data_IF_032072746664
#
_entry.id   IF_032072746664
#
_cell.length_a   1.000
_cell.length_b   1.000
_cell.length_c   1.000
_cell.angle_alpha   90.00
_cell.angle_beta   90.00
_cell.angle_gamma   90.00
#
_symmetry.space_group_name_H-M   'P 1'
#
loop_
_entity.id
_entity.type
_entity.pdbx_description
1 polymer ?
#
# COMPACT_ATOMS: atom_id res chain seq x y z
N UNK A 1 23.64 8.60 34.76
CA UNK A 1 22.88 8.88 33.21
C UNK A 1 24.11 8.69 32.24
N UNK A 2 24.60 7.77 31.64
CA UNK A 2 25.66 7.99 30.64
C UNK A 2 25.18 9.10 29.65
N UNK A 3 26.44 9.21 28.54
CA UNK A 3 26.45 9.98 27.33
C UNK A 3 25.59 9.39 26.33
N UNK A 4 25.43 8.14 26.59
CA UNK A 4 24.48 7.40 25.72
C UNK A 4 23.26 7.12 25.92
N UNK A 5 22.39 7.24 27.29
CA UNK A 5 21.30 7.75 27.91
C UNK A 5 20.65 8.40 27.48
N UNK A 6 22.00 9.54 27.81
CA UNK A 6 21.38 10.58 27.27
C UNK A 6 20.76 11.21 25.83
N UNK A 7 21.60 10.76 25.30
CA UNK A 7 21.50 11.08 23.96
C UNK A 7 20.32 9.84 23.05
N UNK A 8 19.94 8.95 23.38
CA UNK A 8 18.72 7.93 23.23
C UNK A 8 17.44 8.66 23.86
N UNK A 9 17.73 9.25 25.02
CA UNK A 9 16.06 10.42 25.51
C UNK A 9 16.14 11.65 24.55
N UNK A 10 17.47 12.03 24.45
CA UNK A 10 16.76 13.34 23.43
C UNK A 10 16.60 12.80 22.04
N UNK A 11 17.21 12.04 21.33
CA UNK A 11 16.88 11.43 20.13
C UNK A 11 15.06 10.77 20.38
N UNK A 12 15.03 10.45 21.61
CA UNK A 12 13.04 9.71 21.95
C UNK A 12 12.48 10.70 21.82
N UNK A 13 12.49 12.21 22.72
CA UNK A 13 11.91 13.42 22.66
C UNK A 13 11.79 13.92 21.11
N UNK A 14 12.96 13.63 20.26
CA UNK A 14 12.59 14.52 19.13
C UNK A 14 11.92 13.79 18.28
N UNK A 15 11.89 12.21 18.30
CA UNK A 15 11.20 11.36 17.61
C UNK A 15 9.74 11.35 18.00
N UNK A 16 8.84 11.79 19.53
CA UNK A 16 7.82 11.95 20.14
C UNK A 16 6.33 11.95 18.93
N UNK A 17 7.02 12.38 17.30
CA UNK A 17 6.00 12.34 16.43
C UNK A 17 5.97 10.95 15.47
N UNK A 18 7.35 10.38 15.87
CA UNK A 18 7.01 9.30 15.20
C UNK A 18 6.28 8.11 15.42
N UNK A 19 5.34 6.78 14.59
CA UNK A 19 5.12 6.16 14.93
C UNK A 19 5.42 4.81 15.10
N UNK A 20 6.94 4.57 14.81
CA UNK A 20 8.03 3.59 15.33
C UNK A 20 9.24 3.85 15.48
N UNK A 21 8.89 4.75 17.00
CA UNK A 21 10.26 5.80 17.39
C UNK A 21 11.02 4.73 18.30
N UNK A 22 10.28 3.55 18.99
CA UNK A 22 10.32 2.42 19.63
C UNK A 22 11.53 1.57 18.92
N UNK A 23 11.16 1.44 17.60
CA UNK A 23 12.25 0.70 16.49
C UNK A 23 13.22 1.12 16.29
N UNK A 24 13.24 2.69 15.67
CA UNK A 24 14.21 3.59 15.87
C UNK A 24 15.08 3.32 16.46
N UNK A 25 14.75 3.59 17.80
CA UNK A 25 15.91 3.95 19.46
C UNK A 25 16.10 2.67 19.36
N UNK A 26 15.42 1.71 19.16
CA UNK A 26 16.08 0.23 19.45
C UNK A 26 17.59 0.00 18.64
N UNK A 27 17.10 0.40 16.92
CA UNK A 27 18.14 0.58 15.94
C UNK A 27 19.59 1.41 16.53
N UNK A 28 19.09 2.56 16.75
CA UNK A 28 19.99 3.35 17.42
C UNK A 28 20.77 2.84 18.92
N UNK A 29 20.30 2.40 19.45
CA UNK A 29 21.12 1.87 20.95
C UNK A 29 21.64 0.48 20.06
N UNK A 30 21.67 0.08 19.26
CA UNK A 30 22.11 -0.88 18.98
C UNK A 30 23.95 -0.56 18.06
N UNK A 31 23.62 0.16 17.67
CA UNK A 31 24.40 1.05 16.72
C UNK A 31 25.28 1.56 17.81
N UNK A 32 24.95 2.44 18.77
CA UNK A 32 25.69 2.88 19.94
C UNK A 32 26.40 1.87 20.68
N UNK A 33 25.61 0.54 20.92
CA UNK A 33 26.25 -0.77 21.63
C UNK A 33 27.60 -1.17 20.98
N UNK A 34 27.23 -0.84 19.77
CA UNK A 34 28.35 -1.61 18.77
C UNK A 34 29.40 -0.67 18.60
N UNK A 35 29.67 0.70 18.42
CA UNK A 35 30.54 1.53 18.87
C UNK A 35 30.96 1.70 19.98
N UNK A 36 30.29 1.09 20.72
CA UNK A 36 31.03 1.61 22.45
C UNK A 36 31.95 -0.02 22.23
N UNK A 37 31.75 -1.03 22.04
CA UNK A 37 32.67 -2.19 22.11
C UNK A 37 33.61 -1.84 21.24
N UNK A 38 33.73 -0.85 20.04
CA UNK A 38 34.62 -0.87 19.25
C UNK A 38 35.40 0.27 19.79
N UNK A 39 35.26 1.33 19.81
CA UNK A 39 36.29 2.44 21.11
C UNK A 39 35.68 2.92 22.56
N UNK A 40 36.62 2.79 23.00
CA UNK A 40 36.92 2.71 24.63
C UNK A 40 36.30 3.82 25.05
N UNK A 41 36.28 5.06 24.49
CA UNK A 41 35.45 6.37 25.16
C UNK A 41 34.87 6.98 24.37
N UNK A 42 32.97 6.55 24.74
CA UNK A 42 32.23 7.26 23.97
C UNK A 42 31.59 8.37 24.01
N UNK A 43 32.18 9.45 23.74
CA UNK A 43 31.02 10.62 24.67
C UNK A 43 30.27 11.27 23.73
N UNK A 44 29.49 12.71 24.07
CA UNK A 44 28.54 12.86 23.83
C UNK A 44 28.43 13.79 22.59
N UNK A 45 29.42 14.42 22.66
CA UNK A 45 29.78 14.81 21.34
C UNK A 45 30.49 14.09 20.06
N UNK A 46 31.48 13.56 20.48
CA UNK A 46 31.56 11.97 19.62
C UNK A 46 30.39 11.36 18.90
N UNK A 47 28.92 11.00 19.46
CA UNK A 47 27.78 10.73 18.87
C UNK A 47 27.46 11.60 18.33
N UNK A 48 27.11 12.66 18.25
CA UNK A 48 26.94 14.26 17.91
C UNK A 48 27.67 13.70 16.81
N UNK A 49 29.11 13.77 16.80
CA UNK A 49 30.43 14.04 15.19
C UNK A 49 29.58 13.03 13.97
N UNK A 50 29.13 11.98 14.95
CA UNK A 50 29.40 10.29 14.13
C UNK A 50 28.16 9.90 13.60
N UNK A 51 27.14 10.59 14.56
CA UNK A 51 25.69 10.04 13.99
C UNK A 51 24.76 10.96 13.71
N UNK A 52 25.28 12.25 14.66
CA UNK A 52 24.41 13.81 13.59
C UNK A 52 23.67 13.77 15.31
N UNK A 53 23.29 15.08 15.05
CA UNK A 53 22.31 15.65 16.25
C UNK A 53 20.99 15.09 16.52
N UNK A 54 20.45 14.81 17.59
CA UNK A 54 19.29 13.98 17.92
C UNK A 54 17.92 14.57 16.86
N UNK A 55 17.62 15.97 17.18
CA UNK A 55 17.09 17.10 16.30
C UNK A 55 16.70 16.66 14.35
N UNK A 56 18.35 16.81 14.40
CA UNK A 56 18.38 16.61 12.74
C UNK A 56 18.24 15.19 12.59
N UNK A 57 18.30 14.06 12.72
CA UNK A 57 17.53 12.85 12.71
C UNK A 57 16.23 12.59 12.82
N UNK A 58 16.17 13.01 13.63
CA UNK A 58 14.64 13.54 13.91
C UNK A 58 13.67 14.17 12.69
N UNK A 59 14.50 15.22 12.08
CA UNK A 59 14.15 16.15 11.07
C UNK A 59 14.04 15.14 9.85
N UNK A 60 15.28 14.38 9.63
CA UNK A 60 15.28 13.34 8.38
C UNK A 60 14.38 12.40 7.94
N UNK A 61 13.73 11.63 10.25
CA UNK A 61 12.68 10.76 9.98
C UNK A 61 11.66 11.08 9.47
N UNK A 62 11.18 12.91 9.41
CA UNK A 62 9.82 13.57 9.47
C UNK A 62 10.37 13.75 7.85
N UNK A 63 11.08 14.30 7.06
CA UNK A 63 10.59 13.83 6.19
C UNK A 63 10.58 13.22 4.75
N UNK A 64 11.04 11.92 5.27
CA UNK A 64 10.81 10.51 5.00
C UNK A 64 9.08 10.33 5.13
N UNK A 65 8.61 10.19 6.67
CA UNK A 65 7.60 10.17 6.45
C UNK A 65 6.59 11.03 5.65
N UNK A 66 6.99 12.59 5.43
CA UNK A 66 6.02 13.34 4.97
C UNK A 66 6.10 13.34 3.30
N UNK A 67 7.37 12.53 3.07
CA UNK A 67 7.45 12.43 1.47
C UNK A 67 7.31 11.22 1.06
N UNK A 68 7.19 10.23 1.37
CA UNK A 68 6.84 8.54 0.95
C UNK A 68 5.35 8.28 1.19
N UNK A 69 4.95 8.56 2.78
CA UNK A 69 3.72 8.23 2.88
C UNK A 69 2.74 8.45 1.91
N UNK A 70 1.96 9.22 1.77
CA UNK A 70 1.01 10.09 1.02
C UNK A 70 1.56 9.80 -0.27
N UNK A 71 2.61 9.76 -1.00
CA UNK A 71 2.87 9.87 -2.55
C UNK A 71 2.15 8.06 -2.55
N UNK A 72 3.05 7.24 -2.02
CA UNK A 72 2.77 5.94 -2.60
C UNK A 72 1.40 5.15 -2.49
N UNK A 73 0.81 5.96 -0.76
CA UNK A 73 -1.16 5.22 -1.00
C UNK A 73 -1.68 6.08 -2.15
N UNK A 74 -1.09 7.22 -2.89
CA UNK A 74 -2.07 8.02 -4.13
C UNK A 74 -1.72 7.28 -5.44
N UNK A 75 -0.45 6.89 -5.32
CA UNK A 75 -0.14 6.18 -6.60
C UNK A 75 -1.07 5.31 -6.95
N UNK A 76 -1.32 4.56 -5.91
CA UNK A 76 -1.97 3.06 -5.78
C UNK A 76 -3.64 3.36 -5.67
N UNK A 77 -3.92 4.50 -5.48
CA UNK A 77 -5.44 4.81 -5.60
C UNK A 77 -5.77 5.28 -6.96
N UNK A 78 -4.61 6.27 -6.93
CA UNK A 78 -4.83 6.67 -8.75
C UNK A 78 -4.53 5.63 -10.11
N UNK A 79 -3.85 4.52 -9.61
CA UNK A 79 -4.23 3.20 -10.18
C UNK A 79 -5.17 2.40 -10.32
N UNK A 80 -5.67 2.07 -8.80
CA UNK A 80 -6.95 1.40 -9.02
C UNK A 80 -8.30 2.92 -9.74
N UNK A 81 -8.02 4.05 -9.70
CA UNK A 81 -9.39 4.52 -10.38
C UNK A 81 -8.90 4.53 -11.65
N UNK A 82 -7.73 4.87 -12.46
CA UNK A 82 -7.57 5.13 -13.58
C UNK A 82 -7.50 3.28 -14.26
N UNK A 83 -7.82 2.61 -13.42
CA UNK A 83 -8.23 0.89 -14.18
C UNK A 83 -9.95 0.91 -13.73
N UNK A 84 -10.39 1.60 -13.25
CA UNK A 84 -11.67 1.79 -13.14
C UNK A 84 -12.41 2.60 -14.20
N UNK A 85 -11.96 3.72 -14.25
CA UNK A 85 -12.47 4.76 -15.26
C UNK A 85 -12.08 4.40 -16.81
N UNK A 86 -10.10 3.75 -17.09
CA UNK A 86 -10.24 3.04 -18.07
C UNK A 86 -11.20 1.87 -18.83
N UNK A 87 -11.50 1.08 -17.91
CA UNK A 87 -12.42 -0.50 -18.36
C UNK A 87 -13.66 0.18 -18.80
N UNK A 88 -14.21 0.94 -17.91
CA UNK A 88 -15.34 1.99 -18.36
C UNK A 88 -15.65 2.84 -19.39
N UNK A 89 -14.70 3.27 -19.87
CA UNK A 89 -14.39 4.33 -21.02
C UNK A 89 -14.22 2.82 -22.22
N UNK A 90 -13.69 2.15 -21.85
CA UNK A 90 -13.37 0.84 -22.58
C UNK A 90 -15.06 0.59 -22.93
N UNK A 91 -15.24 0.01 -22.15
CA UNK A 91 -16.83 -0.32 -22.42
C UNK A 91 -17.75 0.51 -23.00
N UNK A 92 -17.48 1.71 -22.84
CA UNK A 92 -18.30 2.72 -23.68
C UNK A 92 -18.28 2.81 -24.88
N UNK A 93 -16.50 2.95 -25.05
CA UNK A 93 -16.05 3.12 -26.74
C UNK A 93 -16.30 1.42 -27.85
N UNK A 94 -16.67 0.59 -27.05
CA UNK A 94 -16.95 -0.70 -27.37
C UNK A 94 -17.96 -0.64 -28.15
N UNK A 95 -18.86 -0.03 -27.41
CA UNK A 95 -20.45 -0.01 -27.76
C UNK A 95 -21.09 1.25 -28.48
N UNK A 96 -20.24 2.35 -28.51
CA UNK A 96 -20.52 3.81 -29.30
C UNK A 96 -19.59 3.97 -30.30
N UNK A 97 -18.35 2.88 -30.66
CA UNK A 97 -17.57 2.90 -31.56
C UNK A 97 -17.32 1.99 -32.07
N UNK A 98 -17.60 1.55 -33.60
CA UNK A 98 -17.22 0.16 -33.90
C UNK A 98 -15.60 0.16 -34.92
N UNK A 99 -14.38 0.55 -33.83
CA UNK A 99 -13.16 1.01 -34.23
C UNK A 99 -12.80 -0.63 -34.24
N UNK A 100 -12.28 -1.45 -34.94
CA UNK A 100 -11.54 -3.21 -35.42
C UNK A 100 -10.52 -2.88 -33.92
N UNK A 101 -9.27 -2.05 -33.62
CA UNK A 101 -8.68 -2.27 -32.41
C UNK A 101 -9.55 -2.46 -31.29
N UNK A 102 -10.64 -1.69 -30.89
CA UNK A 102 -11.45 -1.66 -29.91
C UNK A 102 -11.83 -3.64 -29.79
N UNK A 103 -12.53 -3.80 -30.85
CA UNK A 103 -13.25 -5.12 -30.59
C UNK A 103 -11.44 -6.45 -30.98
N UNK A 104 -10.77 -6.25 -31.14
CA UNK A 104 -9.75 -7.15 -30.76
C UNK A 104 -9.34 -6.99 -29.63
N UNK A 105 -9.26 -5.69 -28.87
CA UNK A 105 -8.81 -5.72 -27.58
C UNK A 105 -10.13 -6.15 -26.24
N UNK A 106 -11.32 -5.66 -26.56
CA UNK A 106 -12.04 -6.62 -26.15
C UNK A 106 -12.39 -7.98 -26.11
N UNK A 107 -12.17 -8.44 -27.28
CA UNK A 107 -12.36 -9.84 -27.74
C UNK A 107 -11.07 -10.43 -26.45
N UNK A 108 -9.98 -10.07 -26.31
CA UNK A 108 -9.10 -10.20 -26.48
C UNK A 108 -9.05 -10.53 -24.29
N UNK A 109 -9.66 -8.92 -23.64
CA UNK A 109 -9.63 -9.02 -22.70
C UNK A 109 -10.44 -10.06 -22.13
N UNK A 110 -11.46 -10.35 -23.22
CA UNK A 110 -12.91 -11.23 -22.56
C UNK A 110 -12.50 -12.55 -22.59
N UNK A 111 -11.42 -13.28 -23.24
CA UNK A 111 -10.98 -14.36 -23.18
C UNK A 111 -9.87 -15.01 -22.13
N UNK A 112 -9.85 -14.14 -21.51
CA UNK A 112 -8.67 -13.99 -20.15
C UNK A 112 -9.27 -13.88 -18.65
N UNK A 113 -10.34 -14.06 -18.34
CA UNK A 113 -11.40 -12.68 -17.02
C UNK A 113 -9.82 -13.39 -15.54
N UNK A 114 -9.90 -14.99 -15.97
CA UNK A 114 -8.67 -15.35 -14.61
C UNK A 114 -8.10 -15.24 -14.36
N UNK A 115 -6.90 -14.33 -15.49
CA UNK A 115 -5.81 -13.61 -15.17
C UNK A 115 -5.89 -12.58 -14.72
N UNK A 116 -6.45 -11.25 -15.36
CA UNK A 116 -6.91 -10.61 -14.80
C UNK A 116 -7.39 -10.38 -13.14
N UNK A 117 -8.04 -11.54 -12.83
CA UNK A 117 -8.22 -11.46 -11.46
C UNK A 117 -7.11 -12.19 -11.04
N UNK A 118 -6.17 -12.70 -11.40
CA UNK A 118 -4.92 -13.31 -10.51
C UNK A 118 -4.22 -12.24 -10.69
N UNK A 119 -3.78 -11.12 -11.52
CA UNK A 119 -3.48 -10.22 -11.28
C UNK A 119 -3.89 -9.32 -11.13
N UNK A 120 -4.96 -9.01 -10.08
CA UNK A 120 -5.81 -7.89 -9.44
C UNK A 120 -5.81 -8.41 -8.25
N UNK A 121 -5.47 -9.95 -7.89
CA UNK A 121 -5.15 -10.09 -6.55
C UNK A 121 -3.40 -10.11 -6.11
N UNK A 122 -3.07 -10.47 -7.05
CA UNK A 122 -1.16 -10.12 -7.40
C UNK A 122 -1.16 -8.90 -6.71
N UNK A 123 -1.83 -7.83 -7.41
CA UNK A 123 -1.44 -6.20 -7.00
C UNK A 123 -2.16 -5.83 -5.64
N UNK A 124 -3.55 -6.58 -4.81
CA UNK A 124 -3.78 -6.07 -3.89
C UNK A 124 -3.04 -6.74 -2.90
N UNK A 125 -2.21 -8.06 -2.89
CA UNK A 125 -1.52 -8.97 -2.13
C UNK A 125 -0.69 -7.69 -1.49
N UNK A 126 0.95 -7.16 -3.31
CA UNK A 126 1.61 -6.70 -3.27
C UNK A 126 1.32 -5.20 -2.56
N UNK A 127 0.22 -4.94 -2.42
CA UNK A 127 -0.33 -3.13 -2.08
C UNK A 127 -0.18 -3.23 -0.64
N UNK A 128 -0.74 -4.37 0.36
CA UNK A 128 -0.74 -4.85 1.15
C UNK A 128 0.68 -4.81 1.73
N UNK A 129 1.58 -5.57 1.17
CA UNK A 129 3.18 -6.06 1.55
C UNK A 129 3.65 -4.99 1.71
N UNK A 130 3.52 -3.51 0.67
CA UNK A 130 4.22 -2.61 0.95
C UNK A 130 4.02 -1.91 1.50
N UNK A 131 2.29 -1.38 1.38
CA UNK A 131 1.55 -0.91 3.16
C UNK A 131 2.88 -1.30 4.51
N UNK A 132 2.31 -2.62 4.45
CA UNK A 132 3.19 -3.53 5.76
C UNK A 132 4.61 -3.56 6.35
N UNK A 133 4.91 -3.35 4.82
CA UNK A 133 6.78 -2.89 4.93
C UNK A 133 7.42 -2.02 4.96
N UNK A 134 6.64 -0.36 4.50
CA UNK A 134 6.98 1.01 4.58
C UNK A 134 6.12 1.31 6.33
N UNK A 135 5.17 1.13 6.74
CA UNK A 135 4.62 1.37 7.74
C UNK A 135 4.19 0.86 9.04
N UNK A 136 4.50 -0.47 8.84
CA UNK A 136 4.65 -1.22 10.10
C UNK A 136 3.04 -1.28 10.83
N UNK A 137 2.95 -1.33 12.13
CA UNK A 137 1.89 -1.25 12.67
C UNK A 137 0.82 -0.28 12.39
N UNK A 138 1.39 0.87 12.28
CA UNK A 138 0.56 1.94 11.71
C UNK A 138 -0.20 2.51 10.52
N UNK A 139 0.38 1.21 9.49
CA UNK A 139 0.07 1.54 7.69
C UNK A 139 -1.50 0.68 8.21
N UNK A 140 -2.05 -0.01 9.67
CA UNK A 140 -3.20 -1.01 9.05
C UNK A 140 -4.55 -0.19 9.12
N UNK A 141 -4.79 1.47 9.61
CA UNK A 141 -5.97 2.30 9.07
C UNK A 141 -5.34 2.97 7.62
N UNK A 142 -4.14 2.96 7.39
CA UNK A 142 -4.13 3.11 5.59
C UNK A 142 -4.41 2.26 4.87
N UNK A 143 -4.11 1.01 5.31
CA UNK A 143 -4.74 -0.29 4.63
C UNK A 143 -6.41 -0.24 4.15
N UNK A 144 -6.73 -0.08 5.51
CA UNK A 144 -8.63 -0.38 5.31
C UNK A 144 -9.12 1.22 4.95
N UNK A 145 -8.38 2.30 4.94
CA UNK A 145 -8.77 3.28 3.75
C UNK A 145 -8.39 3.47 2.18
N UNK A 146 -7.61 2.64 2.32
CA UNK A 146 -7.36 2.77 0.76
C UNK A 146 -7.95 0.99 -0.03
N UNK A 147 -8.79 0.22 0.66
CA UNK A 147 -9.20 -0.51 0.62
C UNK A 147 -10.19 -0.43 0.02
N UNK A 148 -11.22 0.34 1.48
CA UNK A 148 -12.61 0.83 0.88
C UNK A 148 -12.63 1.74 -0.03
N UNK A 149 -11.77 2.83 0.01
CA UNK A 149 -12.00 3.79 -1.53
C UNK A 149 -11.49 2.99 -2.90
N UNK A 150 -10.77 2.18 -2.91
CA UNK A 150 -10.71 1.22 -4.28
C UNK A 150 -11.73 0.65 -4.47
N UNK A 151 -12.11 -0.12 -3.50
CA UNK A 151 -13.13 -1.79 -3.36
C UNK A 151 -15.06 -1.16 -3.72
N UNK A 152 -15.21 -0.09 -2.87
CA UNK A 152 -16.70 0.41 -2.88
C UNK A 152 -17.24 0.71 -4.35
N UNK A 153 -16.38 1.16 -4.68
CA UNK A 153 -16.89 1.85 -6.53
C UNK A 153 -17.14 0.41 -7.40
N UNK A 154 -15.97 -0.71 -6.88
CA UNK A 154 -15.99 -1.62 -7.31
C UNK A 154 -17.34 -2.73 -7.33
N UNK A 155 -17.61 -2.98 -6.17
CA UNK A 155 -18.23 -3.64 -6.05
C UNK A 155 -19.74 -3.28 -6.28
N UNK A 156 -19.90 -1.27 -5.79
CA UNK A 156 -21.43 -0.52 -6.51
C UNK A 156 -21.38 -1.02 -7.94
N UNK A 157 -20.84 -1.27 -8.71
CA UNK A 157 -20.72 -1.06 -10.59
C UNK A 157 -21.21 -2.34 -10.64
N UNK A 158 -20.70 -3.68 -9.92
CA UNK A 158 -21.18 -5.28 -9.98
C UNK A 158 -22.09 -4.86 -9.47
N UNK A 159 -22.49 -4.61 -8.63
CA UNK A 159 -24.12 -4.86 -8.03
C UNK A 159 -25.43 -4.14 -8.73
N UNK A 160 -24.64 -3.23 -9.35
CA UNK A 160 -25.62 -2.47 -10.44
C UNK A 160 -25.70 -2.81 -11.63
N UNK A 161 -24.60 -3.90 -12.11
CA UNK A 161 -25.36 -4.62 -13.00
C UNK A 161 -25.77 -5.53 -12.59
N UNK A 162 -25.67 -6.40 -11.53
CA UNK A 162 -26.34 -7.41 -11.11
C UNK A 162 -27.78 -7.29 -11.07
N UNK A 163 -28.54 -6.26 -10.45
CA UNK A 163 -29.59 -5.80 -10.35
C UNK A 163 -30.55 -5.00 -11.44
N UNK A 164 -29.68 -5.45 -13.02
CA UNK A 164 -29.92 -4.85 -14.60
C UNK A 164 -30.16 -3.67 -14.41
N UNK A 165 -29.63 -2.60 -13.84
CA UNK A 165 -30.02 -1.23 -13.74
C UNK A 165 -29.08 -0.74 -14.76
N UNK A 166 -27.66 -1.64 -15.06
CA UNK A 166 -26.60 -1.40 -16.59
C UNK A 166 -27.21 -2.40 -17.41
N UNK A 167 -27.21 -2.42 -18.63
CA UNK A 167 -27.69 -2.95 -19.19
C UNK A 167 -26.75 -4.47 -19.24
N UNK A 168 -26.95 -6.00 -19.09
CA UNK A 168 -26.00 -7.02 -19.22
C UNK A 168 -25.25 -7.02 -20.91
N UNK A 169 -25.80 -6.88 -21.55
CA UNK A 169 -25.32 -6.75 -22.96
C UNK A 169 -24.23 -6.13 -22.87
N UNK A 170 -24.17 -4.90 -22.51
CA UNK A 170 -23.24 -4.39 -22.49
C UNK A 170 -21.82 -4.64 -22.46
N UNK A 171 -22.14 -5.87 -21.54
CA UNK A 171 -20.70 -6.59 -21.00
C UNK A 171 -20.54 -8.14 -21.27
N UNK A 172 -21.69 -8.58 -22.43
CA UNK A 172 -21.50 -9.71 -22.87
C UNK A 172 -20.30 -10.07 -24.00
N UNK A 173 -19.31 -11.06 -24.42
CA UNK A 173 -19.72 -12.19 -23.28
C UNK A 173 -18.74 -12.24 -21.81
N UNK A 174 -18.20 -10.73 -21.67
CA UNK A 174 -17.13 -10.95 -20.46
C UNK A 174 -17.86 -11.55 -18.96
N UNK A 175 -19.43 -10.95 -18.92
CA UNK A 175 -19.75 -10.97 -17.26
C UNK A 175 -20.98 -11.75 -17.53
N UNK A 176 -21.20 -13.27 -17.67
CA UNK A 176 -21.60 -14.09 -17.58
C UNK A 176 -22.40 -13.27 -15.50
N UNK A 177 -23.97 -14.18 -15.19
CA UNK A 177 -24.12 -13.69 -14.20
C UNK A 177 -23.74 -14.42 -12.85
N UNK A 178 -22.90 -15.75 -13.13
CA UNK A 178 -22.13 -16.70 -12.30
C UNK A 178 -20.80 -16.02 -12.17
N UNK A 179 -20.11 -15.33 -13.13
CA UNK A 179 -18.63 -14.76 -13.20
C UNK A 179 -18.91 -13.08 -12.09
N UNK A 180 -20.34 -12.58 -12.41
CA UNK A 180 -20.08 -11.70 -11.25
C UNK A 180 -19.93 -11.58 -9.88
N UNK A 181 -20.77 -13.19 -9.59
CA UNK A 181 -21.08 -13.71 -8.25
C UNK A 181 -19.51 -13.90 -7.86
N UNK A 182 -18.67 -14.69 -8.74
CA UNK A 182 -17.42 -15.09 -8.45
C UNK A 182 -16.60 -13.70 -8.22
N UNK A 183 -16.36 -13.00 -8.70
CA UNK A 183 -15.61 -11.10 -8.67
C UNK A 183 -16.38 -10.95 -7.66
N UNK A 184 -17.91 -10.71 -6.98
CA UNK A 184 -18.33 -10.09 -5.87
C UNK A 184 -17.74 -11.21 -4.62
N UNK A 185 -17.61 -11.89 -4.78
CA UNK A 185 -17.01 -13.15 -3.30
C UNK A 185 -15.52 -12.81 -3.05
N UNK A 186 -14.69 -12.62 -4.44
CA UNK A 186 -13.17 -12.10 -4.42
C UNK A 186 -13.33 -11.36 -4.23
N UNK A 187 -13.98 -10.38 -4.62
CA UNK A 187 -13.41 -8.70 -3.89
C UNK A 187 -13.89 -8.78 -2.41
N UNK A 188 -14.44 -9.42 -1.76
CA UNK A 188 -14.92 -9.73 -0.39
C UNK A 188 -13.60 -10.68 -0.15
N UNK A 189 -12.95 -11.70 -0.32
CA UNK A 189 -11.68 -12.18 0.11
C UNK A 189 -10.65 -11.17 -0.28
N UNK A 190 -10.84 -10.68 -1.07
CA UNK A 190 -9.37 -9.83 -1.56
C UNK A 190 -9.04 -8.90 -0.37
N UNK A 191 -9.76 -8.76 0.89
CA UNK A 191 -9.40 -7.90 2.03
C UNK A 191 -8.21 -8.95 2.88
N UNK A 192 -8.83 -10.21 2.99
CA UNK A 192 -7.96 -11.08 3.78
C UNK A 192 -6.41 -10.96 3.18
N UNK A 193 -6.49 -11.62 1.58
CA UNK A 193 -5.14 -11.27 0.94
C UNK A 193 -4.57 -10.02 1.60
N UNK A 194 -5.30 -8.84 1.13
CA UNK A 194 -4.49 -7.81 1.69
C UNK A 194 -3.73 -7.76 2.50
N UNK A 195 -4.58 -8.23 3.90
CA UNK A 195 -3.73 -7.94 5.37
C UNK A 195 -3.06 -9.15 4.90
N UNK A 196 -3.15 -10.40 4.45
CA UNK A 196 -2.18 -11.08 4.56
C UNK A 196 -0.61 -11.04 3.81
N UNK A 197 -0.43 -10.03 2.97
CA UNK A 197 0.71 -9.39 2.37
C UNK A 197 0.98 -8.65 3.65
N UNK A 198 0.33 -7.57 4.08
CA UNK A 198 0.57 -6.68 5.19
C UNK A 198 1.05 -7.01 6.00
N UNK A 199 0.74 -8.08 7.08
CA UNK A 199 1.18 -9.03 7.74
C UNK A 199 2.66 -9.63 7.17
N UNK A 200 2.32 -9.67 6.38
CA UNK A 200 4.49 -10.61 5.56
C UNK A 200 5.14 -9.41 5.37
N UNK A 201 4.67 -8.07 4.87
CA UNK A 201 5.31 -7.25 4.79
C UNK A 201 5.70 -6.28 6.28
N UNK A 202 5.28 -6.57 7.41
CA UNK A 202 5.39 -5.88 8.75
C UNK A 202 6.43 -6.94 9.24
N UNK A 203 6.38 -8.37 8.95
CA UNK A 203 7.59 -8.92 9.53
C UNK A 203 8.90 -8.74 8.89
N UNK A 204 9.08 -8.18 7.95
CA UNK A 204 10.31 -7.36 7.57
C UNK A 204 11.17 -6.54 7.43
N UNK A 205 9.94 -5.63 8.57
CA UNK A 205 10.32 -4.03 9.15
C UNK A 205 10.68 -4.27 10.19
N UNK A 206 11.36 -5.29 10.54
CA UNK A 206 11.58 -5.85 11.81
C UNK A 206 13.34 -6.16 11.61
#
# INVERSE_FOLDING_TARGET
>A
MTDQEKYLTELSRALSFHSEKDGILTEYEGHLKDMAEEENEVSYEWMIERLGHPEAIANLWREEITVTKPKLQWLFVCCNIALFIGGSLLTVAYHLFSWGWLEWTWNTLTSIPMAIIWAYVAFWCLLGYEIGKTFGPSGQPLLGKTFIIGMVPNLILMLLTVFHIIPHRWFAPLINQEFIWVCIIGTILLYPFTWFGFRFGRRMSV
#
